data_IF_652962899975
#
_entry.id   IF_652962899975
#
_cell.length_a   1.000
_cell.length_b   1.000
_cell.length_c   1.000
_cell.angle_alpha   90.00
_cell.angle_beta   90.00
_cell.angle_gamma   90.00
#
_symmetry.space_group_name_H-M   'P 1'
#
loop_
_entity.id
_entity.type
_entity.pdbx_description
1 polymer ?
#
# COMPACT_ATOMS: atom_id res chain seq x y z
N UNK A 1 48.71 27.44 -21.83
CA UNK A 1 47.63 28.17 -22.88
C UNK A 1 46.20 27.58 -22.42
N UNK A 2 45.14 28.42 -21.56
CA UNK A 2 43.97 28.26 -20.82
C UNK A 2 42.87 27.83 -21.91
N UNK A 3 42.51 26.56 -21.51
CA UNK A 3 41.34 26.81 -21.68
C UNK A 3 39.99 25.91 -20.51
N UNK A 4 39.46 27.22 -19.85
CA UNK A 4 37.98 26.81 -19.01
C UNK A 4 36.68 26.69 -20.16
N UNK A 5 36.17 25.53 -19.81
CA UNK A 5 35.06 25.64 -20.28
C UNK A 5 34.08 23.73 -20.12
N UNK A 6 33.28 23.36 -19.10
CA UNK A 6 31.81 24.10 -18.95
C UNK A 6 31.65 23.05 -18.26
N UNK A 7 30.95 23.53 -16.50
CA UNK A 7 30.38 22.92 -15.99
C UNK A 7 28.63 22.45 -16.48
N UNK A 8 28.51 21.62 -17.07
CA UNK A 8 26.99 21.63 -17.85
C UNK A 8 26.28 20.75 -16.44
N UNK A 9 25.05 21.92 -15.65
CA UNK A 9 24.45 21.36 -14.88
C UNK A 9 22.77 20.98 -15.61
N UNK A 10 22.90 19.37 -15.26
CA UNK A 10 21.83 18.61 -15.91
C UNK A 10 21.84 17.24 -15.73
N UNK A 11 20.64 16.85 -15.14
CA UNK A 11 20.18 15.53 -14.64
C UNK A 11 21.37 14.92 -13.63
N UNK A 12 21.11 15.56 -12.45
CA UNK A 12 20.39 14.25 -11.43
C UNK A 12 19.64 13.31 -11.41
N UNK A 13 19.78 12.35 -12.60
CA UNK A 13 18.63 11.07 -12.95
C UNK A 13 19.42 10.51 -10.72
N UNK A 14 18.06 10.46 -9.85
CA UNK A 14 18.75 9.69 -8.91
C UNK A 14 18.39 8.64 -9.84
N UNK A 15 19.61 7.28 -9.98
CA UNK A 15 19.64 6.12 -10.03
C UNK A 15 18.77 5.56 -8.61
N UNK A 16 17.58 5.77 -8.90
CA UNK A 16 16.24 4.72 -8.71
C UNK A 16 17.17 2.79 -8.59
N UNK A 17 18.02 3.11 -7.12
CA UNK A 17 18.68 1.94 -6.98
C UNK A 17 18.02 0.30 -7.10
N UNK A 18 18.17 0.15 -8.75
CA UNK A 18 17.63 -1.18 -9.23
C UNK A 18 17.91 -2.29 -7.88
N UNK A 19 18.71 -2.43 -6.89
CA UNK A 19 18.99 -3.15 -6.05
C UNK A 19 18.02 -4.00 -4.82
N UNK A 20 16.59 -3.18 -5.27
CA UNK A 20 15.64 -3.70 -4.57
C UNK A 20 14.88 -4.25 -5.26
N UNK A 21 14.47 -4.94 -6.40
CA UNK A 21 13.86 -5.57 -7.18
C UNK A 21 14.01 -6.93 -6.80
N UNK A 22 15.18 -7.48 -6.24
CA UNK A 22 15.70 -8.96 -6.03
C UNK A 22 14.98 -9.68 -5.07
N UNK A 23 14.09 -9.21 -4.13
CA UNK A 23 13.66 -10.16 -3.01
C UNK A 23 12.45 -10.53 -3.20
N UNK A 24 11.93 -11.66 -3.80
CA UNK A 24 10.88 -11.74 -4.43
C UNK A 24 9.71 -12.43 -3.01
N UNK A 25 10.05 -12.12 -2.33
CA UNK A 25 8.57 -12.40 -0.71
C UNK A 25 7.33 -12.00 -1.31
N UNK A 26 6.59 -13.54 -1.71
CA UNK A 26 4.95 -13.60 -1.92
C UNK A 26 5.07 -13.55 -0.48
N UNK A 27 3.90 -13.01 0.27
CA UNK A 27 3.17 -13.98 1.47
C UNK A 27 2.13 -14.71 0.32
N UNK A 28 1.66 -15.75 1.06
CA UNK A 28 0.43 -16.51 1.08
C UNK A 28 -0.71 -15.61 1.19
N UNK A 29 -1.63 -15.99 0.18
CA UNK A 29 -3.14 -14.94 0.21
C UNK A 29 -3.77 -15.51 1.66
N UNK A 30 -3.76 -16.63 2.11
CA UNK A 30 -4.33 -16.94 3.78
C UNK A 30 -3.57 -16.21 4.42
N UNK A 31 -2.47 -16.00 4.79
CA UNK A 31 -1.50 -15.10 5.60
C UNK A 31 -2.31 -13.68 5.62
N UNK A 32 -1.91 -13.20 4.17
CA UNK A 32 -2.61 -11.77 4.12
C UNK A 32 -3.85 -11.81 4.75
N UNK A 33 -4.61 -12.64 4.28
CA UNK A 33 -6.18 -12.21 4.44
C UNK A 33 -6.25 -12.26 6.00
N UNK A 34 -6.28 -13.30 6.77
CA UNK A 34 -5.95 -13.41 7.84
C UNK A 34 -5.07 -12.15 9.24
N UNK A 35 -4.17 -11.82 8.34
CA UNK A 35 -3.75 -10.84 9.09
C UNK A 35 -4.18 -9.25 8.71
N UNK A 36 -4.98 -9.13 7.74
CA UNK A 36 -5.65 -7.82 7.37
C UNK A 36 -7.25 -7.79 8.08
N UNK A 37 -7.59 -9.00 8.55
CA UNK A 37 -8.75 -8.71 9.78
C UNK A 37 -8.53 -8.74 10.94
N UNK A 38 -7.37 -7.84 11.42
CA UNK A 38 -6.96 -8.15 13.12
C UNK A 38 -5.74 -6.79 12.83
N UNK A 39 -5.53 -5.79 12.29
CA UNK A 39 -4.79 -4.56 11.66
C UNK A 39 -5.30 -3.53 13.07
N UNK A 40 -4.10 -2.63 13.23
CA UNK A 40 -4.30 -1.76 14.19
C UNK A 40 -4.07 0.26 13.02
N UNK A 41 -4.36 0.72 13.61
CA UNK A 41 -4.38 2.01 12.48
C UNK A 41 -2.96 2.55 13.35
N UNK A 42 -1.85 2.80 12.80
CA UNK A 42 -0.77 3.38 12.82
C UNK A 42 -1.07 5.17 12.42
N UNK A 43 -1.93 5.23 11.22
CA UNK A 43 -1.51 6.34 10.66
C UNK A 43 -3.18 6.53 9.73
N UNK A 44 -3.83 7.44 9.88
CA UNK A 44 -5.04 7.48 8.66
C UNK A 44 -4.76 9.19 8.50
N UNK A 45 -4.65 9.35 7.01
CA UNK A 45 -5.07 10.87 6.36
C UNK A 45 -6.64 11.22 6.27
N UNK A 46 -7.16 12.44 6.68
CA UNK A 46 -8.27 13.13 6.38
C UNK A 46 -9.02 13.12 5.38
N UNK A 47 -8.75 12.42 4.12
CA UNK A 47 -9.04 12.39 2.44
C UNK A 47 -10.18 11.54 2.49
N UNK A 48 -10.54 10.57 3.51
CA UNK A 48 -11.35 9.42 3.14
C UNK A 48 -12.69 10.15 3.77
N UNK A 49 -13.60 9.43 2.86
CA UNK A 49 -15.40 9.86 3.99
C UNK A 49 -15.33 8.71 4.88
N UNK A 50 -15.69 9.18 6.13
CA UNK A 50 -15.70 8.78 7.51
C UNK A 50 -16.91 8.21 8.21
N UNK A 51 -17.38 7.41 8.21
CA UNK A 51 -18.84 7.13 8.77
C UNK A 51 -18.82 6.45 10.24
N UNK A 52 -19.43 7.12 10.78
CA UNK A 52 -18.89 6.64 12.39
C UNK A 52 -21.08 6.29 13.09
N UNK A 53 -20.59 4.83 13.49
CA UNK A 53 -21.90 4.30 14.10
C UNK A 53 -21.39 3.39 15.61
N UNK A 54 -22.07 2.93 16.24
CA UNK A 54 -22.05 1.92 17.58
C UNK A 54 -21.36 1.59 17.23
N UNK A 55 -19.75 1.64 17.80
CA UNK A 55 -18.56 1.04 17.84
C UNK A 55 -18.16 0.99 16.72
N UNK A 56 -18.25 1.23 15.69
CA UNK A 56 -17.55 0.94 14.73
C UNK A 56 -17.44 2.27 14.01
N UNK A 57 -16.41 2.88 13.28
CA UNK A 57 -15.74 3.59 12.22
C UNK A 57 -15.57 2.83 10.42
N UNK A 58 -16.26 2.98 9.54
CA UNK A 58 -15.83 3.21 8.11
C UNK A 58 -15.20 3.75 7.42
N UNK A 59 -13.96 3.93 6.63
CA UNK A 59 -13.47 4.63 6.02
C UNK A 59 -13.87 3.92 4.33
N UNK A 60 -14.39 5.40 3.72
CA UNK A 60 -14.72 5.10 2.18
C UNK A 60 -13.65 5.81 1.28
N UNK A 61 -13.47 5.24 0.45
CA UNK A 61 -12.88 6.06 -0.83
C UNK A 61 -14.04 7.52 -1.18
N UNK A 62 -13.24 8.52 -1.46
CA UNK A 62 -14.02 9.41 -1.86
C UNK A 62 -14.38 9.72 -2.89
N UNK A 63 -14.09 8.77 -4.02
CA UNK A 63 -14.77 8.86 -5.48
C UNK A 63 -15.80 7.65 -5.34
N UNK A 64 -15.64 6.20 -5.31
CA UNK A 64 -16.36 5.67 -5.66
C UNK A 64 -16.80 4.93 -4.06
N UNK A 65 -17.15 5.42 -2.81
CA UNK A 65 -17.75 5.13 -1.69
C UNK A 65 -17.55 3.75 -1.32
N UNK A 66 -16.69 2.80 -1.92
CA UNK A 66 -16.40 1.10 -1.86
C UNK A 66 -15.69 1.73 -0.26
N UNK A 67 -15.88 0.44 0.46
CA UNK A 67 -15.53 0.66 2.21
C UNK A 67 -13.89 -0.18 2.17
N UNK A 68 -12.93 0.96 2.22
CA UNK A 68 -11.44 0.12 2.57
C UNK A 68 -11.22 -0.67 3.19
N UNK A 69 -11.66 -0.11 4.39
CA UNK A 69 -11.75 -1.14 6.19
C UNK A 69 -12.69 -0.04 6.89
N UNK A 70 -13.16 -1.16 7.78
CA UNK A 70 -13.78 -0.97 9.10
C UNK A 70 -13.39 -0.99 10.50
N UNK A 71 -13.14 0.12 11.33
CA UNK A 71 -12.65 -0.27 12.58
C UNK A 71 -13.85 -0.31 13.24
N UNK A 72 -13.66 -1.45 14.44
CA UNK A 72 -14.47 -2.20 15.36
C UNK A 72 -13.63 -2.60 16.48
N UNK A 73 -14.05 -1.19 17.91
CA UNK A 73 -13.45 -1.38 19.27
C UNK A 73 -12.12 -1.59 18.70
N UNK A 74 -11.37 -0.69 18.18
CA UNK A 74 -9.99 -0.76 17.93
C UNK A 74 -9.02 -1.91 16.86
N UNK A 75 -9.89 -2.56 16.50
CA UNK A 75 -9.61 -3.38 15.76
C UNK A 75 -10.08 -3.04 14.43
N UNK A 76 -8.83 -2.97 13.03
CA UNK A 76 -9.64 -3.02 11.76
C UNK A 76 -9.28 -3.95 10.96
N UNK A 77 -10.25 -4.29 10.09
CA UNK A 77 -10.84 -4.95 9.05
C UNK A 77 -10.18 -4.32 7.92
N UNK A 78 -9.45 -4.66 6.82
CA UNK A 78 -9.26 -4.16 5.52
C UNK A 78 -10.10 -5.19 4.38
N UNK A 79 -10.92 -4.14 4.03
CA UNK A 79 -12.06 -4.71 2.86
C UNK A 79 -11.07 -5.77 1.80
N UNK A 80 -10.75 -6.87 1.38
CA UNK A 80 -9.91 -7.38 0.37
C UNK A 80 -10.71 -8.64 -0.52
N UNK A 81 -10.27 -8.90 -1.74
CA UNK A 81 -11.30 -9.30 -2.35
C UNK A 81 -11.20 -10.96 -1.70
N UNK A 82 -12.01 -11.97 -1.42
CA UNK A 82 -11.79 -13.34 -0.90
C UNK A 82 -11.23 -14.56 -1.75
N UNK A 83 -10.74 -14.17 -2.40
CA UNK A 83 -10.18 -15.09 -3.79
C UNK A 83 -8.35 -14.86 -4.20
N UNK A 84 -7.69 -15.63 -4.24
CA UNK A 84 -6.36 -15.54 -4.67
C UNK A 84 -6.17 -14.92 -6.14
N UNK A 85 -6.84 -15.12 -6.94
CA UNK A 85 -7.15 -14.44 -8.95
C UNK A 85 -6.87 -13.34 -8.64
N UNK A 86 -8.48 -13.08 -7.96
CA UNK A 86 -7.95 -11.21 -7.51
C UNK A 86 -7.51 -10.79 -6.69
N UNK A 87 -6.90 -11.01 -5.97
CA UNK A 87 -5.61 -10.60 -5.14
C UNK A 87 -4.62 -10.66 -6.32
N UNK A 88 -4.19 -11.63 -6.75
CA UNK A 88 -2.74 -11.46 -7.63
C UNK A 88 -3.22 -10.34 -8.47
N UNK A 89 -4.33 -10.27 -9.08
CA UNK A 89 -4.73 -9.48 -10.42
C UNK A 89 -4.72 -7.77 -9.96
N UNK A 90 -4.88 -7.39 -8.52
CA UNK A 90 -5.04 -6.30 -7.79
C UNK A 90 -3.97 -5.87 -6.76
N UNK A 91 -3.24 -7.00 -6.64
CA UNK A 91 -2.12 -6.92 -5.49
C UNK A 91 -2.56 -5.99 -4.45
N UNK A 92 -3.94 -6.47 -3.47
CA UNK A 92 -4.28 -5.65 -2.74
C UNK A 92 -5.31 -4.68 -2.56
N UNK A 93 -5.91 -4.40 -4.14
CA UNK A 93 -6.83 -3.29 -3.96
C UNK A 93 -7.69 -3.83 -2.83
N UNK A 94 -8.48 -3.18 -2.24
CA UNK A 94 -10.25 -3.12 -1.77
C UNK A 94 -11.06 -3.62 -2.68
N UNK A 95 -11.79 -4.55 -2.51
CA UNK A 95 -13.00 -4.60 -3.34
C UNK A 95 -13.73 -3.80 -3.97
N UNK A 96 -13.51 -3.67 -4.98
CA UNK A 96 -14.92 -2.96 -5.91
C UNK A 96 -13.67 -1.45 -6.03
N UNK A 97 -12.89 -1.15 -5.53
CA UNK A 97 -11.98 -0.08 -5.55
C UNK A 97 -11.14 -0.38 -6.33
N UNK A 98 -10.96 0.61 -7.52
CA UNK A 98 -10.02 0.91 -8.19
C UNK A 98 -8.81 2.25 -8.09
N UNK A 99 -9.25 2.86 -7.25
CA UNK A 99 -8.65 4.31 -7.10
C UNK A 99 -7.28 4.17 -5.72
N UNK A 100 -7.31 3.31 -4.69
CA UNK A 100 -6.51 2.76 -4.15
C UNK A 100 -5.79 1.29 -4.02
N UNK A 101 -5.14 1.17 -3.49
CA UNK A 101 -4.17 -0.58 -3.70
C UNK A 101 -3.41 -0.19 -2.06
N UNK A 102 -3.70 -1.11 -1.17
CA UNK A 102 -2.48 -1.83 -0.61
C UNK A 102 -1.33 -2.32 -0.86
N UNK A 103 0.05 -2.02 -0.27
CA UNK A 103 1.33 -2.15 -0.47
C UNK A 103 1.32 -2.94 1.09
N UNK A 104 2.02 -3.87 1.09
CA UNK A 104 2.68 -5.02 2.23
C UNK A 104 3.43 -5.10 2.38
N UNK A 105 4.29 -5.03 3.33
CA UNK A 105 5.42 -5.18 3.79
C UNK A 105 5.50 -5.85 5.59
N UNK A 106 6.90 -6.93 5.55
CA UNK A 106 7.01 -7.46 6.80
C UNK A 106 7.12 -5.74 7.92
N UNK A 107 7.02 -6.12 8.99
CA UNK A 107 7.29 -5.18 9.64
C UNK A 107 8.61 -4.59 10.05
N UNK A 108 9.68 -5.49 10.29
CA UNK A 108 10.95 -5.29 10.59
C UNK A 108 11.51 -4.24 8.87
N UNK A 109 10.96 -5.24 7.76
CA UNK A 109 11.66 -4.33 6.65
C UNK A 109 10.81 -2.99 6.23
N UNK A 110 9.77 -2.13 6.92
CA UNK A 110 9.24 -1.34 6.68
C UNK A 110 9.73 -0.50 7.25
N UNK A 111 10.01 -0.51 8.64
CA UNK A 111 10.89 0.37 9.64
C UNK A 111 12.20 0.77 9.17
N UNK A 112 12.68 0.29 7.99
CA UNK A 112 13.93 0.55 6.74
C UNK A 112 13.64 1.69 6.02
N UNK A 113 12.50 1.65 5.08
CA UNK A 113 12.20 2.13 4.06
C UNK A 113 11.24 3.56 3.97
N UNK A 114 11.25 4.31 5.39
CA UNK A 114 10.15 5.35 5.87
C UNK A 114 9.35 5.99 5.09
N UNK A 115 8.32 5.29 4.42
CA UNK A 115 7.50 5.15 3.20
C UNK A 115 6.27 6.15 4.00
N UNK A 116 5.86 7.13 3.25
CA UNK A 116 4.76 7.98 3.36
C UNK A 116 3.56 7.13 2.99
N UNK A 117 2.25 7.25 3.42
CA UNK A 117 0.99 6.19 2.76
C UNK A 117 -0.30 7.33 3.58
N UNK A 118 -1.13 6.97 2.35
CA UNK A 118 -2.51 7.70 3.01
C UNK A 118 -3.54 6.85 4.54
N UNK A 119 -3.27 5.31 4.15
CA UNK A 119 -3.51 5.12 5.34
C UNK A 119 -2.27 3.84 5.96
N UNK A 120 -1.91 3.89 7.30
CA UNK A 120 -0.94 2.66 7.63
C UNK A 120 -1.31 1.79 8.51
N UNK A 121 -1.43 0.77 8.31
CA UNK A 121 -2.76 -0.11 9.06
C UNK A 121 -1.61 -1.23 9.66
N UNK A 122 -1.22 -2.02 10.66
CA UNK A 122 -0.69 -3.19 11.35
C UNK A 122 -1.12 -3.97 12.03
N UNK A 123 -1.15 -5.17 11.85
CA UNK A 123 -1.42 -6.39 12.36
C UNK A 123 0.14 -7.16 13.17
N UNK A 124 0.27 -8.32 13.46
CA UNK A 124 1.15 -8.74 13.92
C UNK A 124 2.64 -9.02 13.34
N UNK A 125 2.65 -9.21 12.22
CA UNK A 125 3.87 -9.35 11.57
C UNK A 125 4.04 -8.52 10.02
N UNK A 126 2.60 -7.97 9.66
CA UNK A 126 2.34 -7.15 8.40
C UNK A 126 1.98 -5.69 8.56
N UNK A 127 2.72 -5.04 7.83
CA UNK A 127 2.14 -3.49 8.06
C UNK A 127 1.47 -3.86 6.34
N UNK A 128 0.35 -2.77 6.51
CA UNK A 128 -0.49 -2.44 5.29
C UNK A 128 -0.28 -1.11 4.88
N UNK A 129 -0.11 -0.99 3.65
CA UNK A 129 0.02 0.83 3.38
C UNK A 129 -0.51 0.82 2.52
N UNK A 130 -2.02 1.84 2.40
CA UNK A 130 -2.68 2.49 1.26
C UNK A 130 -2.43 3.35 0.83
N UNK A 131 -2.16 3.52 -0.43
CA UNK A 131 -1.83 4.57 -1.40
C UNK A 131 -2.91 4.61 -2.67
N UNK A 132 -3.09 6.04 -3.23
CA UNK A 132 -3.51 6.29 -4.41
C UNK A 132 -2.81 5.13 -6.04
N UNK A 133 -3.81 4.70 -6.81
CA UNK A 133 -2.69 4.34 -7.99
C UNK A 133 -2.62 5.45 -8.77
N UNK A 134 -1.71 5.43 -9.03
CA UNK A 134 -0.57 6.01 -9.73
C UNK A 134 -0.92 5.86 -11.21
N UNK A 135 -1.77 5.97 -12.23
CA UNK A 135 -1.30 5.21 -13.57
C UNK A 135 -0.13 5.44 -14.18
N UNK A 136 0.12 3.82 -15.02
CA UNK A 136 1.76 3.77 -14.95
C UNK A 136 2.11 3.32 -13.78
N UNK A 137 2.20 2.84 -12.82
CA UNK A 137 2.85 1.93 -11.94
C UNK A 137 2.00 0.51 -12.23
N UNK A 138 3.15 -0.36 -12.93
CA UNK A 138 2.23 -1.51 -12.83
C UNK A 138 1.91 -2.44 -11.16
N UNK A 139 1.06 -3.04 -11.37
CA UNK A 139 1.24 -4.22 -10.00
C UNK A 139 2.42 -4.70 -9.98
N UNK A 140 3.13 -4.24 -8.68
CA UNK A 140 4.93 -4.52 -8.35
C UNK A 140 5.28 -5.74 -8.11
N UNK A 141 4.69 -6.86 -9.07
CA UNK A 141 4.84 -8.42 -9.05
C UNK A 141 4.15 -9.03 -10.52
N UNK A 142 4.77 -8.31 -11.77
CA UNK A 142 4.42 -8.78 -12.85
C UNK A 142 4.69 -10.84 -12.73
N UNK A 143 3.48 -11.25 -12.83
CA UNK A 143 4.12 -12.82 -13.00
C UNK A 143 4.83 -12.59 -14.34
N UNK A 144 5.70 -12.73 -14.74
CA UNK A 144 5.90 -12.81 -16.19
C UNK A 144 5.14 -13.89 -16.89
N UNK A 145 4.68 -13.26 -18.13
CA UNK A 145 3.92 -14.17 -18.83
C UNK A 145 5.13 -15.27 -19.64
#
# INVERSE_FOLDING_TARGET
MSSVTEISASDNALCVDEALVEVGYRFPFSQVYEESQKCRILSVQPIFIVVKGVGFTRYKCPIDYTTLFTEYNGICRINMPNDMESWYHRETCPSGCNHFRWFIFRKDEFLKIGKRGKTILASDNIIFVLEPRRKGFPAPFNPKT
#
